data_IF_862686744684
#
_entry.id   IF_862686744684
#
_cell.length_a   1.000
_cell.length_b   1.000
_cell.length_c   1.000
_cell.angle_alpha   90.00
_cell.angle_beta   90.00
_cell.angle_gamma   90.00
#
_symmetry.space_group_name_H-M   'P 1'
#
loop_
_entity.id
_entity.type
_entity.pdbx_description
1 polymer ?
#
# COMPACT_ATOMS: atom_id res chain seq x y z
N UNK A 1 -3.33 -18.36 -10.74
CA UNK A 1 -1.61 -18.44 -10.71
C UNK A 1 -1.74 -17.34 -10.18
N UNK A 2 -0.06 -17.69 -9.44
CA UNK A 2 0.19 -16.23 -8.27
C UNK A 2 0.23 -15.02 -9.31
N UNK A 3 0.57 -14.37 -8.58
CA UNK A 3 0.92 -12.40 -9.18
C UNK A 3 2.12 -11.98 -8.35
N UNK A 4 3.12 -11.98 -8.61
CA UNK A 4 4.13 -11.43 -8.17
C UNK A 4 4.51 -9.50 -8.48
N UNK A 5 4.39 -9.12 -7.10
CA UNK A 5 4.48 -7.65 -6.92
C UNK A 5 5.92 -6.80 -6.55
N UNK A 6 6.97 -5.98 -7.12
CA UNK A 6 8.04 -5.79 -7.28
C UNK A 6 8.10 -4.02 -6.91
N UNK A 7 8.22 -3.57 -5.46
CA UNK A 7 8.25 -1.99 -5.69
C UNK A 7 9.44 -1.54 -5.44
N UNK A 8 9.74 -0.70 -6.14
CA UNK A 8 10.96 0.16 -6.56
C UNK A 8 10.91 1.58 -6.11
N UNK A 9 11.19 2.02 -4.82
CA UNK A 9 11.37 3.49 -4.43
C UNK A 9 12.70 3.97 -4.72
N UNK A 10 12.20 5.16 -5.35
CA UNK A 10 13.50 6.11 -5.58
C UNK A 10 13.52 7.09 -4.55
N UNK A 11 14.60 7.43 -4.01
CA UNK A 11 14.67 8.80 -3.14
C UNK A 11 14.46 9.62 -4.24
N UNK A 12 13.79 10.70 -3.39
CA UNK A 12 13.22 11.83 -4.00
C UNK A 12 14.50 12.87 -4.68
N UNK A 13 15.70 12.95 -3.41
CA UNK A 13 16.62 13.63 -4.18
C UNK A 13 17.37 13.20 -4.93
N UNK A 14 16.87 11.60 -5.85
CA UNK A 14 17.53 11.50 -6.41
C UNK A 14 16.66 11.47 -7.83
N UNK A 15 15.84 11.75 -8.23
CA UNK A 15 14.87 11.76 -9.09
C UNK A 15 15.46 12.23 -10.43
N UNK A 16 15.55 13.93 -10.20
CA UNK A 16 16.25 14.78 -10.94
C UNK A 16 18.04 14.39 -11.55
N UNK A 17 18.60 14.20 -10.57
CA UNK A 17 19.72 14.04 -11.10
C UNK A 17 19.60 12.72 -11.88
N UNK A 18 19.19 11.39 -11.88
CA UNK A 18 19.10 10.56 -12.58
C UNK A 18 18.18 10.61 -13.97
N UNK A 19 17.28 11.25 -14.03
CA UNK A 19 16.56 11.86 -15.29
C UNK A 19 17.63 12.37 -15.82
N UNK A 20 18.19 13.45 -15.47
CA UNK A 20 19.08 14.75 -16.18
C UNK A 20 20.12 13.85 -16.49
N UNK A 21 20.97 13.15 -16.18
CA UNK A 21 21.43 11.78 -16.68
C UNK A 21 21.39 10.84 -17.44
N UNK A 22 20.13 10.39 -17.37
CA UNK A 22 20.00 9.71 -19.32
C UNK A 22 19.47 8.41 -18.07
N UNK A 23 19.35 8.60 -17.23
CA UNK A 23 19.15 6.36 -16.40
C UNK A 23 17.14 6.33 -16.67
N UNK A 24 17.88 4.74 -16.59
CA UNK A 24 16.44 4.52 -16.94
C UNK A 24 16.55 3.23 -16.37
N UNK A 25 15.24 3.00 -15.32
CA UNK A 25 15.31 1.87 -14.47
C UNK A 25 15.47 0.59 -15.31
N UNK A 26 15.95 -0.34 -14.84
CA UNK A 26 16.15 -1.84 -15.10
C UNK A 26 15.64 -2.52 -14.87
N UNK A 27 15.27 -3.79 -14.82
CA UNK A 27 14.95 -4.82 -14.56
C UNK A 27 15.23 -6.39 -15.63
N UNK A 28 16.35 -7.42 -15.48
CA UNK A 28 16.38 -8.42 -15.96
C UNK A 28 15.54 -9.48 -14.91
N UNK A 29 15.72 -10.71 -15.97
CA UNK A 29 14.45 -12.01 -15.12
C UNK A 29 15.40 -13.13 -15.46
N UNK A 30 15.53 -13.77 -14.71
CA UNK A 30 16.91 -15.30 -14.77
C UNK A 30 15.60 -16.25 -15.78
N UNK A 31 16.77 -16.98 -16.31
CA UNK A 31 16.70 -18.16 -17.16
C UNK A 31 18.03 -19.13 -16.79
N UNK A 32 18.00 -20.10 -17.46
CA UNK A 32 19.34 -21.21 -17.04
C UNK A 32 20.17 -20.95 -16.18
N UNK A 33 19.87 -19.87 -15.22
CA UNK A 33 20.75 -19.40 -14.31
C UNK A 33 21.41 -18.45 -14.92
N UNK A 34 21.35 -17.48 -15.60
CA UNK A 34 21.76 -16.43 -16.15
C UNK A 34 20.49 -15.43 -16.19
N UNK A 35 21.01 -13.94 -15.99
CA UNK A 35 20.54 -12.49 -16.78
C UNK A 35 20.86 -12.28 -17.89
N UNK A 36 20.67 -12.50 -19.28
CA UNK A 36 20.80 -11.98 -20.31
C UNK A 36 20.34 -11.19 -20.89
N UNK A 37 19.04 -10.49 -20.75
CA UNK A 37 18.39 -9.52 -21.66
C UNK A 37 17.72 -8.95 -20.23
N UNK A 38 17.74 -7.26 -21.02
CA UNK A 38 16.70 -6.54 -20.02
C UNK A 38 15.31 -6.75 -20.55
N UNK A 39 14.85 -7.48 -19.32
CA UNK A 39 13.29 -7.53 -19.00
C UNK A 39 11.91 -6.18 -19.46
N UNK A 40 12.71 -4.93 -18.69
CA UNK A 40 12.27 -3.94 -18.89
C UNK A 40 13.10 -2.85 -18.63
N UNK A 41 13.81 -1.69 -19.23
CA UNK A 41 14.21 -0.46 -19.19
C UNK A 41 13.22 0.34 -19.76
N UNK A 42 12.90 1.11 -18.83
CA UNK A 42 12.22 2.67 -18.78
C UNK A 42 12.29 3.71 -17.83
N UNK A 43 11.57 5.01 -18.14
CA UNK A 43 11.88 5.76 -17.14
C UNK A 43 11.01 5.59 -16.33
N UNK A 44 11.37 6.27 -14.89
CA UNK A 44 11.21 6.02 -13.72
C UNK A 44 10.59 6.86 -12.83
N UNK A 45 9.66 6.44 -11.94
CA UNK A 45 8.98 7.72 -10.92
C UNK A 45 9.43 7.77 -9.05
N UNK A 46 9.10 8.21 -8.33
CA UNK A 46 9.16 7.87 -6.57
C UNK A 46 9.03 6.37 -6.27
N UNK A 47 7.86 6.16 -6.92
CA UNK A 47 7.77 4.79 -6.62
C UNK A 47 7.13 3.79 -7.86
N UNK A 48 7.97 2.69 -8.40
CA UNK A 48 7.68 2.16 -9.47
C UNK A 48 7.33 0.83 -9.12
N UNK A 49 5.80 0.06 -9.57
CA UNK A 49 5.66 -1.07 -9.04
C UNK A 49 5.58 -1.76 -10.83
N UNK A 50 6.11 -3.33 -10.82
CA UNK A 50 6.34 -3.91 -11.48
C UNK A 50 5.46 -5.43 -11.17
N UNK A 51 4.48 -5.92 -11.79
CA UNK A 51 3.48 -6.98 -11.45
C UNK A 51 3.65 -7.97 -12.63
N UNK A 52 3.85 -9.16 -12.22
CA UNK A 52 3.90 -10.05 -13.50
C UNK A 52 3.30 -11.83 -12.93
N UNK A 53 2.82 -12.58 -14.18
CA UNK A 53 2.41 -13.75 -13.24
C UNK A 53 3.35 -14.71 -13.92
N UNK A 54 3.49 -15.99 -14.47
CA UNK A 54 3.91 -17.05 -14.60
C UNK A 54 3.60 -17.14 -16.24
N UNK A 55 4.12 -16.45 -17.37
CA UNK A 55 3.46 -16.84 -18.75
C UNK A 55 4.62 -16.40 -19.28
N UNK A 56 4.46 -17.56 -20.45
CA UNK A 56 5.82 -17.50 -21.59
C UNK A 56 5.25 -17.92 -22.57
N UNK A 57 6.67 -16.81 -23.77
CA UNK A 57 6.60 -17.45 -25.37
C UNK A 57 7.55 -17.80 -25.47
N UNK A 58 7.75 -18.73 -26.19
CA UNK A 58 9.47 -19.44 -26.94
C UNK A 58 9.54 -18.77 -28.39
N UNK A 59 10.64 -18.30 -29.16
CA UNK A 59 11.11 -17.89 -30.43
C UNK A 59 12.54 -18.16 -30.81
N UNK A 60 13.07 -18.13 -31.71
CA UNK A 60 13.98 -18.55 -32.65
C UNK A 60 14.61 -16.83 -33.00
N UNK A 61 15.47 -16.58 -33.35
CA UNK A 61 16.44 -15.58 -33.54
C UNK A 61 17.61 -15.99 -34.30
N UNK A 62 17.79 -15.46 -35.79
CA UNK A 62 18.97 -15.51 -36.40
C UNK A 62 20.47 -15.13 -35.65
N UNK A 63 20.17 -14.31 -34.69
CA UNK A 63 21.20 -13.70 -34.33
C UNK A 63 21.54 -13.37 -32.96
N UNK A 64 22.47 -13.13 -32.53
CA UNK A 64 22.45 -12.96 -30.83
C UNK A 64 24.23 -11.45 -31.10
N UNK A 65 23.33 -10.48 -30.87
CA UNK A 65 24.22 -9.02 -30.87
C UNK A 65 24.36 -8.19 -29.56
N UNK A 66 25.23 -8.40 -28.54
CA UNK A 66 25.28 -8.26 -27.34
C UNK A 66 25.40 -5.92 -27.63
N UNK A 67 24.17 -5.85 -26.89
CA UNK A 67 23.73 -4.57 -26.41
C UNK A 67 22.61 -3.68 -27.67
N UNK A 68 21.92 -4.90 -28.54
CA UNK A 68 21.37 -4.37 -29.39
C UNK A 68 19.98 -5.39 -28.49
N UNK A 69 19.02 -4.92 -29.54
CA UNK A 69 18.01 -5.20 -29.12
C UNK A 69 17.32 -6.92 -29.57
N UNK A 70 17.03 -7.74 -28.73
CA UNK A 70 16.28 -9.11 -29.20
C UNK A 70 15.34 -8.36 -29.99
N UNK A 71 15.39 -9.49 -31.66
CA UNK A 71 14.67 -9.81 -32.67
C UNK A 71 14.10 -10.92 -32.92
N UNK A 72 12.66 -11.12 -32.70
CA UNK A 72 12.06 -12.68 -32.97
C UNK A 72 12.49 -12.70 -34.71
N UNK A 73 13.01 -13.97 -35.36
CA UNK A 73 12.51 -14.53 -36.89
C UNK A 73 11.59 -15.31 -36.87
N UNK A 74 11.55 -16.03 -35.41
CA UNK A 74 9.94 -17.06 -35.63
C UNK A 74 9.19 -16.19 -35.48
N UNK A 75 7.93 -17.20 -35.45
CA UNK A 75 6.59 -16.52 -34.62
C UNK A 75 7.13 -17.30 -33.28
N UNK A 76 6.56 -16.30 -32.49
CA UNK A 76 6.31 -16.17 -30.73
C UNK A 76 5.34 -17.24 -30.19
N UNK A 77 5.52 -18.13 -29.55
CA UNK A 77 3.97 -19.23 -28.98
C UNK A 77 4.09 -19.34 -27.88
N UNK A 78 3.15 -18.99 -27.56
CA UNK A 78 3.01 -19.37 -25.80
C UNK A 78 3.41 -20.29 -25.62
N UNK A 79 3.33 -20.75 -24.51
CA UNK A 79 4.19 -22.20 -23.65
C UNK A 79 3.71 -22.11 -22.40
N UNK A 80 3.23 -23.08 -21.27
CA UNK A 80 3.15 -23.50 -20.10
C UNK A 80 4.51 -24.57 -20.21
N UNK A 81 4.72 -24.63 -18.56
CA UNK A 81 5.60 -25.64 -18.01
C UNK A 81 5.58 -27.51 -18.30
N UNK A 82 6.23 -27.79 -18.89
CA UNK A 82 5.86 -29.04 -19.26
C UNK A 82 5.91 -29.14 -20.66
N UNK A 83 5.72 -28.71 -21.55
CA UNK A 83 5.10 -28.36 -22.82
C UNK A 83 6.19 -28.42 -23.25
N UNK A 84 5.64 -28.43 -24.96
CA UNK A 84 7.13 -28.46 -26.01
C UNK A 84 6.93 -27.77 -27.11
N UNK A 85 7.48 -26.61 -27.86
CA UNK A 85 7.49 -26.58 -28.78
C UNK A 85 8.52 -26.51 -30.07
N UNK A 86 7.72 -26.91 -31.46
CA UNK A 86 9.04 -27.52 -31.94
C UNK A 86 8.85 -26.49 -33.41
N UNK A 87 10.46 -26.18 -33.44
CA UNK A 87 10.93 -24.91 -34.62
C UNK A 87 11.09 -26.28 -35.66
N UNK A 88 10.23 -26.22 -36.88
CA UNK A 88 10.37 -27.03 -38.34
C UNK A 88 11.71 -26.67 -38.51
N UNK A 89 12.01 -27.44 -39.82
CA UNK A 89 12.81 -27.55 -40.91
C UNK A 89 12.86 -26.31 -41.86
N UNK A 90 11.25 -25.74 -41.61
CA UNK A 90 11.51 -24.90 -42.66
C UNK A 90 11.44 -23.15 -41.82
N UNK A 91 11.79 -23.20 -40.39
CA UNK A 91 11.71 -22.19 -39.57
C UNK A 91 10.49 -21.39 -39.24
N UNK A 92 9.48 -22.50 -39.37
CA UNK A 92 8.32 -21.95 -38.42
C UNK A 92 8.35 -22.26 -36.72
N UNK A 93 8.17 -21.58 -35.61
CA UNK A 93 7.71 -22.04 -34.75
C UNK A 93 6.20 -22.59 -34.62
N UNK A 94 6.24 -24.05 -34.00
CA UNK A 94 4.42 -24.55 -34.10
C UNK A 94 4.28 -23.83 -32.86
N UNK A 95 2.80 -24.16 -32.35
CA UNK A 95 1.97 -24.22 -30.89
C UNK A 95 2.65 -24.78 -30.22
N UNK A 96 2.76 -24.49 -28.96
CA UNK A 96 2.64 -25.73 -28.05
C UNK A 96 1.70 -27.03 -27.92
N UNK A 97 2.32 -28.05 -27.92
CA UNK A 97 1.99 -29.54 -27.14
C UNK A 97 2.61 -30.65 -26.09
N UNK A 98 1.99 -31.19 -26.07
CA UNK A 98 2.62 -32.12 -25.05
C UNK A 98 1.51 -32.04 -23.63
N UNK A 99 1.93 -32.48 -22.80
CA UNK A 99 1.16 -32.23 -21.52
C UNK A 99 1.50 -30.79 -19.98
N UNK A 100 1.28 -30.42 -19.58
CA UNK A 100 1.73 -29.03 -18.81
C UNK A 100 1.99 -30.13 -17.96
N UNK A 101 2.73 -29.72 -16.95
CA UNK A 101 3.83 -29.96 -15.68
C UNK A 101 4.07 -28.53 -14.57
N UNK A 102 4.29 -28.95 -13.61
CA UNK A 102 4.99 -28.09 -12.52
C UNK A 102 6.43 -28.11 -12.23
N UNK A 103 7.20 -28.76 -13.36
CA UNK A 103 8.90 -28.66 -13.73
C UNK A 103 9.14 -27.93 -13.72
N UNK A 104 8.98 -26.33 -14.24
CA UNK A 104 9.54 -24.49 -14.41
C UNK A 104 10.24 -25.18 -15.53
N UNK A 105 10.19 -25.94 -16.53
CA UNK A 105 10.70 -25.96 -17.71
C UNK A 105 9.74 -25.90 -18.98
N UNK A 106 10.37 -25.48 -19.93
CA UNK A 106 10.01 -24.82 -21.24
C UNK A 106 10.65 -25.47 -22.26
N UNK A 107 10.46 -26.46 -23.13
CA UNK A 107 11.08 -27.26 -23.90
C UNK A 107 10.87 -26.49 -25.67
N UNK A 108 11.72 -26.70 -25.91
CA UNK A 108 11.82 -26.32 -27.85
C UNK A 108 12.79 -27.45 -28.42
N UNK A 109 11.87 -27.72 -29.33
CA UNK A 109 12.68 -29.08 -30.34
C UNK A 109 13.01 -28.02 -31.79
N UNK A 110 14.36 -28.33 -32.21
CA UNK A 110 14.35 -27.47 -32.80
C UNK A 110 15.47 -28.60 -34.24
N UNK A 111 14.88 -28.28 -35.28
CA UNK A 111 14.46 -29.01 -36.47
C UNK A 111 14.90 -28.45 -37.89
N UNK A 112 15.57 -26.81 -37.37
CA UNK A 112 15.86 -26.13 -38.31
C UNK A 112 17.46 -25.86 -38.84
N UNK A 113 17.92 -25.89 -38.01
CA UNK A 113 19.51 -25.89 -37.49
C UNK A 113 20.16 -24.12 -36.71
N UNK A 114 21.21 -24.24 -36.94
CA UNK A 114 21.38 -22.93 -36.08
C UNK A 114 20.75 -22.19 -35.95
N UNK A 115 20.47 -21.68 -34.58
CA UNK A 115 19.02 -20.62 -34.36
C UNK A 115 19.73 -20.35 -32.71
N UNK A 116 19.39 -19.51 -32.71
CA UNK A 116 19.62 -19.10 -30.87
C UNK A 116 17.82 -18.66 -30.42
N UNK A 117 17.59 -19.62 -28.93
CA UNK A 117 16.85 -19.82 -28.56
C UNK A 117 16.04 -18.98 -27.78
N UNK A 118 15.01 -18.58 -27.78
CA UNK A 118 14.95 -16.92 -26.78
C UNK A 118 13.20 -17.11 -26.12
N UNK A 119 13.34 -16.61 -24.68
CA UNK A 119 12.07 -16.55 -24.28
C UNK A 119 11.58 -15.02 -23.52
N UNK A 120 10.10 -15.22 -23.88
CA UNK A 120 9.58 -13.77 -23.90
C UNK A 120 8.58 -14.23 -22.61
N UNK A 121 8.85 -12.76 -21.49
CA UNK A 121 7.73 -12.93 -20.83
C UNK A 121 6.86 -12.07 -20.37
N UNK A 122 6.05 -12.44 -19.85
CA UNK A 122 4.98 -10.90 -19.42
C UNK A 122 5.32 -9.94 -18.36
N UNK A 123 5.33 -8.91 -18.37
CA UNK A 123 5.03 -7.84 -16.90
C UNK A 123 4.33 -6.91 -17.22
N UNK A 124 3.56 -7.29 -16.45
CA UNK A 124 1.74 -6.47 -16.83
C UNK A 124 1.28 -6.94 -17.66
N UNK A 125 1.03 -6.31 -18.80
CA UNK A 125 0.05 -6.75 -19.84
C UNK A 125 0.78 -6.96 -21.41
N UNK A 126 2.78 -6.60 -21.35
CA UNK A 126 3.34 -6.56 -22.16
C UNK A 126 4.02 -7.81 -22.06
N UNK A 127 4.61 -8.16 -23.74
CA UNK A 127 5.35 -9.37 -23.32
C UNK A 127 6.46 -8.71 -24.39
N UNK A 128 7.88 -9.09 -23.48
CA UNK A 128 9.05 -8.60 -23.66
C UNK A 128 10.45 -9.87 -23.56
N UNK A 129 11.03 -9.95 -24.44
CA UNK A 129 12.49 -11.02 -23.83
C UNK A 129 12.89 -10.49 -22.61
N UNK A 130 12.96 -12.29 -22.08
CA UNK A 130 13.81 -12.14 -20.84
C UNK A 130 15.34 -13.01 -21.04
N UNK A 131 15.23 -13.75 -22.24
CA UNK A 131 16.66 -14.78 -22.17
C UNK A 131 16.56 -14.81 -23.84
N UNK A 132 18.17 -14.73 -24.25
CA UNK A 132 18.19 -15.06 -25.52
C UNK A 132 19.74 -16.09 -25.79
N UNK A 133 19.38 -17.36 -26.34
CA UNK A 133 21.00 -18.17 -26.09
C UNK A 133 21.63 -17.60 -26.98
N UNK A 134 23.13 -16.98 -26.05
CA UNK A 134 24.36 -16.44 -26.45
C UNK A 134 24.81 -17.19 -27.86
N UNK A 135 25.24 -18.58 -28.17
CA UNK A 135 25.19 -19.53 -28.99
C UNK A 135 24.11 -20.08 -29.49
N UNK A 136 24.26 -20.34 -30.79
CA UNK A 136 23.28 -21.23 -31.45
C UNK A 136 23.59 -22.22 -30.97
N UNK A 137 22.10 -22.70 -31.00
CA UNK A 137 21.54 -24.05 -30.88
C UNK A 137 21.01 -24.55 -32.24
N UNK A 138 21.58 -25.94 -32.51
CA UNK A 138 21.68 -26.72 -34.04
C UNK A 138 20.15 -27.21 -34.33
N UNK A 139 20.02 -28.30 -33.54
CA UNK A 139 19.15 -29.35 -33.86
C UNK A 139 18.75 -29.94 -32.36
N UNK A 140 17.48 -30.69 -32.22
CA UNK A 140 17.30 -31.54 -31.23
C UNK A 140 16.46 -30.69 -30.20
N UNK A 141 16.33 -31.41 -28.66
CA UNK A 141 15.26 -30.57 -27.84
C UNK A 141 16.35 -29.74 -26.62
N UNK A 142 15.78 -28.10 -26.66
CA UNK A 142 16.41 -27.71 -25.18
C UNK A 142 15.70 -27.54 -24.01
N UNK A 143 16.09 -27.60 -23.47
CA UNK A 143 15.34 -27.06 -21.99
C UNK A 143 15.59 -25.65 -21.57
N UNK A 144 14.82 -24.70 -21.29
CA UNK A 144 14.76 -23.61 -20.87
C UNK A 144 13.76 -23.29 -19.54
N UNK A 145 14.66 -22.62 -18.40
CA UNK A 145 14.18 -22.43 -17.12
C UNK A 145 14.12 -20.99 -16.73
N UNK A 146 12.70 -20.65 -17.06
CA UNK A 146 12.78 -19.24 -16.26
C UNK A 146 12.81 -19.32 -14.61
N UNK A 147 13.42 -18.47 -13.50
CA UNK A 147 13.67 -18.95 -12.48
C UNK A 147 12.90 -17.02 -12.04
N UNK A 148 12.25 -17.43 -10.84
CA UNK A 148 11.33 -16.19 -10.25
C UNK A 148 12.25 -15.38 -9.42
N UNK A 149 13.64 -15.12 -10.00
CA UNK A 149 14.76 -14.34 -9.53
C UNK A 149 15.05 -12.97 -10.30
N UNK A 150 15.03 -11.62 -10.05
CA UNK A 150 15.00 -10.70 -10.92
C UNK A 150 16.21 -9.89 -10.36
N UNK A 151 17.00 -9.09 -11.15
CA UNK A 151 18.04 -8.20 -10.87
C UNK A 151 17.47 -6.72 -11.51
N UNK A 152 17.97 -6.31 -10.52
CA UNK A 152 17.64 -4.46 -10.84
C UNK A 152 18.30 -3.34 -10.44
N UNK A 153 18.61 -2.06 -11.66
CA UNK A 153 20.13 -1.23 -11.72
C UNK A 153 19.28 -0.14 -12.49
N UNK A 154 20.01 0.76 -12.62
CA UNK A 154 20.05 2.04 -13.06
C UNK A 154 20.84 1.97 -13.85
N UNK A 155 20.34 1.84 -15.52
CA UNK A 155 21.28 2.34 -16.60
C UNK A 155 20.93 3.01 -17.39
N UNK A 156 21.65 3.99 -18.45
CA UNK A 156 21.35 5.29 -18.93
C UNK A 156 21.84 4.64 -20.68
N UNK A 157 22.70 3.28 -20.90
CA UNK A 157 22.32 2.80 -22.87
C UNK A 157 21.30 1.68 -22.86
N UNK A 158 20.55 0.55 -21.97
CA UNK A 158 19.83 -0.11 -22.30
C UNK A 158 18.44 0.48 -22.09
N UNK A 159 17.79 -0.63 -22.98
CA UNK A 159 16.22 -0.22 -23.07
C UNK A 159 15.74 -1.97 -22.90
N UNK A 160 14.42 -1.92 -23.00
CA UNK A 160 13.55 -3.62 -23.30
C UNK A 160 13.75 -3.83 -24.05
N UNK A 161 14.50 -5.32 -23.74
CA UNK A 161 14.88 -6.17 -25.07
C UNK A 161 16.39 -6.18 -25.30
N UNK A 162 17.36 -5.33 -24.77
CA UNK A 162 18.68 -5.43 -24.86
C UNK A 162 19.28 -6.64 -24.21
N UNK A 163 20.39 -7.19 -25.12
CA UNK A 163 21.45 -8.30 -25.04
C UNK A 163 21.73 -7.66 -24.08
N UNK A 164 22.16 -8.29 -22.85
CA UNK A 164 23.27 -7.58 -21.73
C UNK A 164 25.08 -8.50 -22.21
N UNK A 165 25.71 -8.26 -22.35
CA UNK A 165 26.84 -8.27 -22.58
C UNK A 165 28.10 -7.92 -21.90
N UNK A 166 27.77 -6.56 -20.75
CA UNK A 166 28.73 -6.19 -19.80
C UNK A 166 28.12 -6.09 -18.32
N UNK A 167 28.90 -6.28 -17.37
CA UNK A 167 28.59 -6.70 -16.13
C UNK A 167 27.77 -5.72 -15.68
N UNK A 168 26.39 -5.96 -14.72
CA UNK A 168 25.75 -5.03 -14.54
C UNK A 168 26.09 -4.10 -12.88
N UNK A 169 26.50 -3.26 -13.00
CA UNK A 169 27.07 -2.78 -11.71
C UNK A 169 25.28 -2.21 -10.73
N UNK A 170 25.76 -1.53 -9.34
CA UNK A 170 24.98 -1.36 -8.76
C UNK A 170 23.73 -1.58 -8.74
N UNK A 171 23.56 -3.03 -8.80
CA UNK A 171 22.13 -4.01 -8.73
C UNK A 171 21.91 -4.52 -7.31
N UNK A 172 20.57 -5.01 -7.35
CA UNK A 172 20.20 -5.94 -6.33
C UNK A 172 19.89 -7.58 -7.13
N UNK A 173 19.97 -8.25 -6.74
CA UNK A 173 19.12 -9.80 -6.93
C UNK A 173 17.64 -9.97 -5.55
N UNK A 174 16.56 -9.82 -6.34
CA UNK A 174 15.53 -10.46 -5.91
C UNK A 174 14.95 -11.61 -5.87
N UNK A 175 15.13 -12.44 -4.79
CA UNK A 175 14.49 -13.87 -5.07
C UNK A 175 12.95 -14.15 -4.33
N UNK A 176 12.35 -14.62 -5.10
CA UNK A 176 10.99 -14.76 -5.24
C UNK A 176 10.47 -16.10 -5.47
N UNK A 177 11.82 -17.16 -5.65
CA UNK A 177 11.49 -18.24 -5.31
C UNK A 177 10.66 -18.71 -4.53
N UNK A 178 9.75 -19.49 -4.45
CA UNK A 178 8.55 -20.28 -3.47
C UNK A 178 7.85 -19.51 -2.77
N UNK A 179 8.08 -18.15 -2.91
CA UNK A 179 7.09 -16.97 -2.60
C UNK A 179 6.39 -15.46 -3.43
N UNK A 180 5.21 -15.62 -3.63
CA UNK A 180 4.77 -14.41 -4.32
C UNK A 180 4.67 -13.22 -3.19
N UNK A 181 5.14 -12.83 -2.18
CA UNK A 181 4.91 -12.36 -1.24
C UNK A 181 5.64 -10.65 -2.12
N UNK A 182 4.73 -9.79 -1.59
CA UNK A 182 5.11 -8.59 -2.49
C UNK A 182 6.63 -8.07 -1.80
N UNK A 183 7.00 -8.07 -2.66
CA UNK A 183 9.02 -6.95 -1.82
C UNK A 183 9.08 -5.70 -2.35
N UNK A 184 9.72 -4.99 -1.69
CA UNK A 184 9.19 -3.63 -1.96
C UNK A 184 11.08 -3.28 -1.03
N UNK A 185 11.72 -2.33 -2.17
CA UNK A 185 13.35 -1.98 -2.22
C UNK A 185 13.20 -0.60 -2.18
N UNK A 186 14.44 0.62 -1.49
CA UNK A 186 14.37 1.94 -2.07
C UNK A 186 15.77 2.10 -2.47
N UNK A 187 15.81 2.39 -3.72
CA UNK A 187 17.19 3.24 -4.13
C UNK A 187 18.17 4.71 -3.32
N UNK A 188 18.72 4.78 -3.33
CA UNK A 188 19.51 5.93 -3.37
C UNK A 188 21.08 6.05 -4.23
N UNK A 189 21.16 6.72 -4.95
CA UNK A 189 22.58 7.30 -5.53
C UNK A 189 23.17 8.15 -4.93
N UNK A 190 24.48 7.75 -4.81
CA UNK A 190 25.33 8.89 -4.68
C UNK A 190 25.94 10.15 -5.06
N UNK A 191 25.74 10.76 -4.20
CA UNK A 191 25.63 12.34 -4.49
C UNK A 191 26.50 13.36 -5.13
N UNK A 192 27.71 12.23 -5.57
CA UNK A 192 28.71 12.64 -6.23
C UNK A 192 28.49 12.00 -7.83
N UNK A 193 28.18 11.05 -7.46
CA UNK A 193 28.45 9.85 -9.09
C UNK A 193 27.19 9.26 -9.65
N UNK A 194 25.70 10.06 -9.75
CA UNK A 194 24.42 9.70 -10.18
C UNK A 194 25.09 8.05 -10.73
N UNK A 195 23.52 7.34 -10.39
CA UNK A 195 23.42 5.73 -11.16
C UNK A 195 24.62 4.98 -10.15
N UNK A 196 25.14 5.59 -9.49
CA UNK A 196 26.06 4.42 -8.60
C UNK A 196 25.60 4.69 -6.99
N UNK A 197 25.13 3.69 -6.70
CA UNK A 197 24.25 3.80 -5.57
C UNK A 197 23.69 2.66 -4.51
N UNK A 198 22.64 2.78 -3.28
CA UNK A 198 22.98 1.50 -2.54
C UNK A 198 21.31 1.19 -2.43
N UNK A 199 21.18 0.31 -1.92
CA UNK A 199 19.66 -0.36 -1.55
C UNK A 199 19.00 0.00 -0.42
N UNK A 200 18.11 -0.55 -0.09
CA UNK A 200 17.89 -0.41 1.14
C UNK A 200 16.58 -1.72 1.47
N UNK A 201 16.28 -2.42 2.34
CA UNK A 201 14.71 -2.98 2.47
C UNK A 201 14.34 -2.82 3.67
N UNK A 202 13.50 -2.31 4.09
CA UNK A 202 13.35 -2.08 5.72
C UNK A 202 14.08 -1.05 6.13
N UNK A 203 14.95 -1.84 7.28
CA UNK A 203 16.12 -0.78 8.05
C UNK A 203 16.98 -1.17 7.85
N UNK A 204 17.33 -2.51 6.77
CA UNK A 204 18.39 -2.97 6.25
C UNK A 204 19.56 -2.36 5.53
N UNK A 205 20.39 -2.01 5.08
CA UNK A 205 21.30 -1.66 3.51
C UNK A 205 21.51 -2.96 2.85
N UNK A 206 21.38 -2.82 1.96
CA UNK A 206 21.45 -4.11 1.13
C UNK A 206 22.83 -3.08 0.18
N UNK A 207 24.20 -4.24 0.55
CA UNK A 207 25.31 -3.36 -0.76
C UNK A 207 24.89 -3.73 -1.96
N UNK A 208 25.03 -3.09 -2.88
CA UNK A 208 24.81 -3.39 -4.24
C UNK A 208 26.23 -4.05 -4.41
N UNK A 209 25.96 -4.67 -5.60
CA UNK A 209 27.00 -6.00 -6.35
C UNK A 209 26.46 -6.21 -7.75
N UNK A 210 28.25 -5.69 -8.30
CA UNK A 210 28.29 -6.45 -9.68
C UNK A 210 28.15 -7.71 -10.01
N UNK A 211 26.88 -7.60 -11.32
CA UNK A 211 26.56 -8.92 -11.39
C UNK A 211 27.79 -9.30 -12.90
N UNK A 212 28.33 -10.52 -13.08
CA UNK A 212 29.13 -10.84 -13.97
C UNK A 212 28.44 -11.92 -14.82
N UNK A 213 28.45 -11.07 -16.28
CA UNK A 213 27.52 -12.44 -16.99
C UNK A 213 28.16 -13.48 -17.31
N UNK A 214 29.72 -13.32 -17.67
CA UNK A 214 30.10 -14.27 -18.13
C UNK A 214 30.23 -15.46 -17.11
N UNK A 215 30.20 -15.08 -16.12
CA UNK A 215 30.78 -16.27 -14.78
C UNK A 215 29.62 -16.83 -13.59
N UNK A 216 28.52 -15.82 -14.03
CA UNK A 216 27.16 -15.99 -13.59
C UNK A 216 27.39 -16.10 -12.15
N UNK A 217 28.12 -14.39 -11.76
CA UNK A 217 28.39 -14.75 -10.23
C UNK A 217 28.13 -12.37 -9.89
N UNK A 218 28.15 -12.54 -8.58
CA UNK A 218 28.06 -11.41 -7.96
C UNK A 218 29.23 -10.89 -6.98
N UNK A 219 29.51 -9.90 -7.20
CA UNK A 219 31.24 -9.56 -6.95
C UNK A 219 30.20 -7.82 -6.06
N UNK A 220 31.01 -7.78 -4.78
CA UNK A 220 30.56 -6.65 -3.72
C UNK A 220 31.29 -5.41 -4.26
N UNK A 221 30.47 -4.63 -4.51
CA UNK A 221 31.06 -2.65 -4.40
C UNK A 221 30.99 -2.71 -3.50
N UNK A 222 32.53 -1.96 -2.77
CA UNK A 222 32.55 -1.17 -1.81
C UNK A 222 31.48 0.37 -1.44
N UNK A 223 30.74 0.75 -0.74
CA UNK A 223 29.80 1.82 -0.80
C UNK A 223 30.82 3.16 -0.59
N UNK A 224 30.39 4.12 -1.09
CA UNK A 224 31.23 5.18 -0.94
C UNK A 224 30.97 6.09 0.66
N UNK A 225 31.54 6.45 1.37
CA UNK A 225 31.37 7.82 2.78
C UNK A 225 30.16 8.08 2.19
N UNK A 226 29.84 9.31 1.30
CA UNK A 226 28.63 9.88 0.72
C UNK A 226 27.40 9.31 0.85
N UNK A 227 27.78 7.93 0.10
CA UNK A 227 26.75 7.07 -0.16
C UNK A 227 26.23 6.18 1.34
N UNK A 228 27.29 5.89 2.39
CA UNK A 228 26.59 5.28 3.56
C UNK A 228 26.08 6.20 4.00
N UNK A 229 26.47 7.98 4.40
CA UNK A 229 26.16 8.40 5.09
C UNK A 229 25.10 8.94 4.62
N UNK A 230 24.32 9.02 3.26
CA UNK A 230 23.11 9.39 3.01
C UNK A 230 21.89 8.12 3.11
N UNK A 231 22.53 7.06 2.94
CA UNK A 231 21.49 5.82 3.41
C UNK A 231 21.32 5.83 4.76
N UNK A 232 22.50 6.22 5.88
CA UNK A 232 22.21 6.12 6.89
C UNK A 232 21.11 7.23 7.22
N UNK A 233 21.52 8.42 7.01
CA UNK A 233 20.57 9.54 6.69
C UNK A 233 19.41 9.61 5.91
N UNK A 234 19.11 8.15 5.66
CA UNK A 234 17.55 7.73 4.91
C UNK A 234 17.23 6.94 5.84
N UNK A 235 17.48 5.52 6.84
CA UNK A 235 17.44 5.03 7.49
C UNK A 235 17.14 5.61 8.93
N UNK A 236 17.62 6.87 9.50
CA UNK A 236 17.85 7.71 10.57
C UNK A 236 16.62 8.38 10.65
N UNK A 237 16.29 8.90 9.15
CA UNK A 237 15.09 9.54 8.79
C UNK A 237 13.76 8.84 8.93
N UNK A 238 13.64 7.62 8.62
CA UNK A 238 12.70 6.50 9.21
C UNK A 238 12.67 5.99 10.11
N UNK A 239 13.77 6.02 11.46
CA UNK A 239 13.59 5.77 12.92
C UNK A 239 13.31 7.07 13.40
N UNK A 240 13.93 8.66 13.26
CA UNK A 240 13.65 9.73 13.73
C UNK A 240 12.22 10.22 13.38
N UNK A 241 11.56 9.70 12.18
CA UNK A 241 10.16 8.96 11.76
C UNK A 241 10.00 8.05 12.94
N UNK A 242 10.42 8.24 14.62
CA UNK A 242 9.33 7.17 15.41
C UNK A 242 8.38 6.90 14.75
N UNK A 243 8.22 5.00 14.59
CA UNK A 243 6.83 5.33 14.25
C UNK A 243 5.67 5.56 15.06
N UNK A 244 4.84 5.97 14.59
CA UNK A 244 3.37 6.10 14.98
C UNK A 244 3.40 4.69 15.41
N UNK A 245 3.32 4.08 17.08
CA UNK A 245 3.18 2.63 17.18
C UNK A 245 1.74 2.42 17.24
N UNK A 246 0.78 3.51 16.77
CA UNK A 246 -0.51 3.28 16.53
C UNK A 246 -0.34 3.12 15.10
N UNK A 247 -1.50 1.24 15.28
CA UNK A 247 -1.89 1.12 13.43
C UNK A 247 -3.39 1.13 13.84
N UNK A 248 -4.17 1.27 12.58
CA UNK A 248 -5.51 1.14 12.59
C UNK A 248 -5.93 0.52 12.17
N UNK A 249 -6.40 -0.74 12.31
CA UNK A 249 -7.62 -1.87 11.25
C UNK A 249 -8.82 -1.21 11.17
N UNK A 250 -9.16 -0.88 9.98
CA UNK A 250 -10.50 -0.78 9.70
C UNK A 250 -11.18 -2.42 9.26
N UNK A 251 -12.89 -2.76 9.49
CA UNK A 251 -13.19 -3.68 8.82
C UNK A 251 -14.21 -3.48 8.17
N UNK A 252 -14.27 -3.55 7.31
CA UNK A 252 -15.49 -2.98 6.41
C UNK A 252 -16.45 -4.33 5.51
N UNK A 253 -17.76 -4.79 6.31
CA UNK A 253 -18.60 -5.79 5.22
C UNK A 253 -19.17 -4.97 4.49
N UNK A 254 -19.37 -5.54 3.28
CA UNK A 254 -20.69 -5.01 2.04
C UNK A 254 -21.59 -6.12 1.98
N UNK A 255 -22.76 -5.93 0.96
CA UNK A 255 -24.00 -6.30 1.33
C UNK A 255 -23.49 -7.45 -0.31
N UNK A 256 -22.82 -6.85 -0.70
CA UNK A 256 -23.10 -7.48 -2.17
C UNK A 256 -21.72 -8.37 -2.38
N UNK A 257 -21.50 -9.56 -2.94
CA UNK A 257 -20.56 -10.65 -3.52
C UNK A 257 -19.59 -9.83 -4.11
N UNK A 258 -18.24 -10.03 -4.53
CA UNK A 258 -17.28 -8.89 -4.93
C UNK A 258 -17.12 -7.55 -5.03
N UNK A 259 -18.13 -6.90 -4.17
CA UNK A 259 -18.18 -5.57 -3.61
C UNK A 259 -16.96 -5.16 -3.21
N UNK A 260 -16.38 -5.95 -2.27
CA UNK A 260 -15.30 -6.19 -1.01
C UNK A 260 -13.85 -6.31 -1.85
N UNK A 261 -13.97 -6.85 -2.94
CA UNK A 261 -12.55 -6.79 -4.18
C UNK A 261 -12.68 -5.46 -4.96
N UNK A 262 -13.74 -4.89 -5.23
CA UNK A 262 -13.72 -3.62 -5.77
C UNK A 262 -13.51 -2.41 -5.18
N UNK A 263 -14.05 -2.34 -3.71
CA UNK A 263 -13.07 -1.38 -2.59
C UNK A 263 -11.95 -1.39 -2.36
N UNK A 264 -11.08 -2.85 -2.21
CA UNK A 264 -10.03 -2.58 -1.67
C UNK A 264 -9.53 -2.38 -3.06
N UNK A 265 -9.57 -2.46 -4.36
CA UNK A 265 -9.07 -2.30 -5.65
C UNK A 265 -8.57 -0.41 -5.40
N UNK A 266 -10.09 0.27 -5.15
CA UNK A 266 -10.46 1.65 -5.39
C UNK A 266 -9.44 2.38 -4.17
N UNK A 267 -9.75 1.76 -2.75
CA UNK A 267 -8.84 1.76 -1.93
C UNK A 267 -7.59 2.48 -2.04
N UNK A 268 -7.20 1.48 -2.69
CA UNK A 268 -5.15 1.32 -2.84
C UNK A 268 -4.70 2.41 -4.14
N UNK A 269 -5.97 2.86 -4.99
CA UNK A 269 -5.71 4.08 -5.71
C UNK A 269 -5.93 5.25 -4.90
N UNK A 270 -7.02 5.34 -4.31
CA UNK A 270 -6.85 6.12 -3.63
C UNK A 270 -5.86 6.79 -2.26
N UNK A 271 -5.18 5.99 -1.93
CA UNK A 271 -4.20 6.66 -0.61
C UNK A 271 -4.40 7.90 -0.01
N UNK A 272 -4.74 8.36 0.73
CA UNK A 272 -4.85 9.58 1.10
C UNK A 272 -3.37 9.98 1.82
N UNK A 273 -3.05 11.37 1.25
CA UNK A 273 -1.56 12.37 1.87
C UNK A 273 -1.73 11.87 3.49
N UNK A 274 -0.61 11.87 3.93
CA UNK A 274 0.27 11.58 5.29
C UNK A 274 0.23 10.25 5.95
N UNK A 275 -0.36 9.26 5.18
CA UNK A 275 -0.37 7.76 5.50
C UNK A 275 1.07 7.13 5.19
N UNK A 276 1.12 6.57 5.99
CA UNK A 276 2.89 5.46 5.76
C UNK A 276 2.15 4.18 4.94
N UNK A 277 0.99 3.24 5.74
CA UNK A 277 0.95 2.33 5.89
C UNK A 277 -0.68 2.15 5.25
N UNK A 278 -1.03 1.83 3.93
CA UNK A 278 -2.15 1.81 3.74
C UNK A 278 -2.49 0.55 2.94
N UNK A 279 -2.95 -0.54 3.60
CA UNK A 279 -2.77 -2.18 3.25
C UNK A 279 -3.94 -2.53 3.57
N UNK A 280 -4.30 -3.41 2.17
CA UNK A 280 -6.01 -3.86 2.04
C UNK A 280 -6.23 -5.36 1.65
N UNK A 281 -6.73 -6.04 2.56
CA UNK A 281 -7.34 -7.27 2.19
C UNK A 281 -8.44 -7.77 2.24
N UNK A 282 -8.99 -8.52 0.89
CA UNK A 282 -10.64 -8.70 1.22
C UNK A 282 -10.50 -10.64 1.10
N UNK A 283 -12.15 -10.92 1.74
CA UNK A 283 -12.57 -12.13 1.71
C UNK A 283 -13.98 -12.23 1.80
N UNK A 284 -14.52 -12.85 0.41
CA UNK A 284 -16.01 -12.77 0.01
C UNK A 284 -16.35 -11.34 0.32
N UNK A 285 -17.42 -10.85 1.38
CA UNK A 285 -17.78 -9.51 1.62
C UNK A 285 -17.10 -8.62 2.76
N UNK A 286 -16.41 -9.14 3.41
CA UNK A 286 -15.09 -8.31 4.16
C UNK A 286 -14.21 -7.22 3.32
N UNK A 287 -13.78 -6.34 3.52
CA UNK A 287 -12.66 -5.84 3.47
C UNK A 287 -11.62 -5.61 4.67
N UNK A 288 -10.61 -5.83 5.07
CA UNK A 288 -9.83 -5.62 6.30
C UNK A 288 -8.71 -4.67 6.01
N UNK A 289 -7.95 -3.68 6.58
CA UNK A 289 -7.11 -2.58 6.63
C UNK A 289 -6.33 -3.25 7.31
N UNK A 290 -5.27 -2.24 7.04
CA UNK A 290 -3.98 -2.02 8.33
C UNK A 290 -3.75 -0.47 7.80
N UNK A 291 -3.78 0.40 8.88
CA UNK A 291 -3.39 1.85 8.51
C UNK A 291 -2.18 2.46 9.61
N UNK A 292 -1.59 3.07 8.81
CA UNK A 292 -0.16 3.76 9.99
C UNK A 292 -0.21 5.46 9.31
N UNK A 293 0.00 6.15 9.66
CA UNK A 293 0.48 7.74 9.84
C UNK A 293 2.07 7.83 9.16
N UNK A 294 2.09 8.54 8.36
CA UNK A 294 3.20 9.35 8.10
C UNK A 294 4.36 9.54 8.98
N UNK A 295 3.38 10.57 9.50
CA UNK A 295 4.42 11.55 10.84
C UNK A 295 3.69 10.56 12.25
N UNK A 296 4.76 11.19 13.23
CA UNK A 296 4.35 10.78 14.71
C UNK A 296 3.54 12.22 14.94
N UNK A 297 2.38 11.56 15.48
CA UNK A 297 1.29 12.63 16.15
C UNK A 297 1.07 11.75 17.40
N UNK A 298 0.48 12.70 18.35
CA UNK A 298 -0.09 12.08 20.02
C UNK A 298 -1.24 11.01 18.86
N UNK A 299 -0.98 10.15 19.84
CA UNK A 299 -1.87 8.89 19.57
C UNK A 299 -3.39 9.02 19.42
N UNK A 300 -3.93 9.67 20.07
CA UNK A 300 -5.48 10.13 19.73
C UNK A 300 -5.75 10.90 18.13
N UNK A 301 -4.54 11.95 18.09
CA UNK A 301 -4.70 12.77 16.69
C UNK A 301 -4.47 11.26 15.40
N UNK A 302 -3.35 10.85 16.13
CA UNK A 302 -3.06 9.66 14.56
C UNK A 302 -4.34 8.54 14.66
N UNK A 303 -4.82 8.78 15.68
CA UNK A 303 -6.24 7.81 15.47
C UNK A 303 -7.20 8.04 14.45
N UNK A 304 -7.42 9.43 14.58
CA UNK A 304 -8.48 10.13 14.26
C UNK A 304 -8.11 10.55 12.79
N UNK A 305 -7.05 10.96 12.58
CA UNK A 305 -6.54 10.95 11.03
C UNK A 305 -6.24 9.82 10.03
N UNK A 306 -6.19 8.62 10.52
CA UNK A 306 -6.05 7.60 10.36
C UNK A 306 -7.67 6.95 10.05
N UNK A 307 -8.67 7.15 10.41
CA UNK A 307 -9.89 7.01 10.53
C UNK A 307 -10.84 8.12 9.70
N UNK A 308 -10.33 9.39 9.73
CA UNK A 308 -11.12 10.33 8.67
C UNK A 308 -10.64 10.33 7.47
N UNK A 309 -9.01 9.44 7.29
CA UNK A 309 -8.91 9.28 5.76
C UNK A 309 -9.32 8.46 5.18
N UNK A 310 -9.67 7.05 6.15
CA UNK A 310 -10.02 5.74 5.63
C UNK A 310 -11.51 6.21 4.98
N UNK A 311 -12.72 7.23 6.52
CA UNK A 311 -14.09 7.52 6.21
C UNK A 311 -13.81 8.17 4.48
N UNK A 312 -13.12 9.48 4.16
CA UNK A 312 -13.10 9.69 3.26
C UNK A 312 -12.76 9.08 1.95
N UNK A 313 -12.05 8.48 1.93
CA UNK A 313 -12.37 7.03 0.70
C UNK A 313 -13.51 6.06 0.74
N UNK A 314 -13.83 5.41 1.91
CA UNK A 314 -15.06 5.29 2.06
C UNK A 314 -16.21 5.90 1.07
N UNK A 315 -16.51 6.63 1.90
CA UNK A 315 -17.99 7.92 1.18
C UNK A 315 -17.59 8.17 -0.34
N UNK A 316 -16.24 8.07 -0.66
CA UNK A 316 -16.26 8.60 -1.53
C UNK A 316 -16.32 7.62 -2.96
N UNK A 317 -16.13 5.99 -2.49
CA UNK A 317 -16.73 4.85 -3.29
C UNK A 317 -18.16 5.33 -3.67
N UNK A 318 -18.15 5.18 -5.36
CA UNK A 318 -19.97 5.18 -5.71
C UNK A 318 -20.24 3.56 -5.67
N UNK A 319 -19.53 2.89 -4.80
CA UNK A 319 -20.05 1.41 -4.81
C UNK A 319 -21.13 0.86 -4.16
N UNK A 320 -21.43 -0.51 -3.86
CA UNK A 320 -22.19 -0.74 -3.43
C UNK A 320 -21.76 -0.43 -1.48
N UNK A 321 -23.70 -0.70 -0.85
CA UNK A 321 -23.14 -0.37 0.33
C UNK A 321 -22.68 -1.59 1.23
N UNK A 322 -21.86 -0.95 2.10
CA UNK A 322 -21.73 -1.45 3.23
C UNK A 322 -22.83 -1.64 4.41
N UNK A 323 -23.05 -2.37 5.19
CA UNK A 323 -23.45 -3.08 6.38
C UNK A 323 -22.91 -2.80 7.89
N UNK A 324 -21.98 -3.10 7.82
CA UNK A 324 -20.70 -3.42 8.81
C UNK A 324 -19.51 -2.24 8.45
N UNK A 325 -18.96 -1.63 9.67
CA UNK A 325 -17.99 -1.10 9.53
C UNK A 325 -17.29 -0.63 11.06
N UNK A 326 -16.13 -1.15 10.83
CA UNK A 326 -15.39 -1.16 12.83
C UNK A 326 -13.87 -0.83 12.54
N UNK A 327 -13.67 -0.04 13.31
CA UNK A 327 -11.89 0.13 13.52
C UNK A 327 -11.45 -0.52 15.27
N UNK A 328 -10.00 -1.33 14.73
CA UNK A 328 -9.43 -1.55 15.99
C UNK A 328 -8.04 -0.65 15.80
N UNK A 329 -7.85 -0.38 17.24
CA UNK A 329 -6.65 0.45 17.48
C UNK A 329 -5.50 -0.31 18.04
N UNK A 330 -4.21 -0.53 17.72
CA UNK A 330 -2.90 -1.04 17.97
C UNK A 330 -1.69 -0.10 18.06
N UNK A 331 -0.94 -0.93 19.53
CA UNK A 331 0.03 -0.18 19.92
C UNK A 331 0.19 1.50 20.62
N UNK A 332 -0.62 1.59 21.27
CA UNK A 332 -1.29 2.72 21.86
C UNK A 332 -0.19 2.16 22.97
N UNK A 333 0.83 3.36 23.57
CA UNK A 333 1.65 3.45 24.07
C UNK A 333 1.60 3.91 25.49
N UNK A 334 0.20 5.12 25.43
CA UNK A 334 -0.19 5.94 26.66
C UNK A 334 -1.04 5.02 27.34
N UNK A 335 -0.87 4.80 28.41
CA UNK A 335 -2.08 4.50 30.13
C UNK A 335 -2.30 5.79 29.93
N UNK A 336 -3.80 6.17 29.86
CA UNK A 336 -3.85 7.11 30.07
C UNK A 336 -3.33 7.92 30.60
N UNK A 337 -2.67 8.86 30.78
CA UNK A 337 -1.99 10.23 31.39
C UNK A 337 -3.06 10.67 32.08
N UNK A 338 -3.32 10.50 33.27
CA UNK A 338 -4.31 11.52 33.69
C UNK A 338 -4.62 13.20 33.50
N UNK A 339 -5.12 13.16 32.15
CA UNK A 339 -4.97 15.09 31.51
C UNK A 339 -6.27 15.17 32.41
N UNK A 340 -5.73 16.20 33.36
CA UNK A 340 -6.62 17.00 34.54
C UNK A 340 -7.20 18.40 33.54
N UNK A 341 -7.54 17.71 32.10
CA UNK A 341 -8.11 18.62 30.94
C UNK A 341 -9.74 18.43 30.90
N UNK A 342 -10.15 18.83 31.51
CA UNK A 342 -11.64 18.73 31.39
C UNK A 342 -12.24 18.12 30.63
N UNK A 343 -12.73 17.48 30.41
CA UNK A 343 -13.60 16.50 29.07
C UNK A 343 -15.02 17.61 28.91
N UNK A 344 -14.57 18.43 28.69
CA UNK A 344 -16.03 19.51 28.19
C UNK A 344 -16.55 19.52 26.98
N UNK A 345 -17.32 18.83 26.71
CA UNK A 345 -17.81 18.43 25.43
C UNK A 345 -18.92 19.63 25.50
N UNK A 346 -18.57 20.51 24.44
CA UNK A 346 -19.95 21.66 24.27
C UNK A 346 -21.05 21.09 23.50
N UNK A 347 -22.16 21.16 23.65
CA UNK A 347 -23.84 21.02 23.47
C UNK A 347 -24.47 22.52 23.13
N UNK A 348 -24.82 22.38 22.18
CA UNK A 348 -25.65 23.82 21.89
C UNK A 348 -27.40 23.19 21.70
N UNK A 349 -28.23 23.57 22.14
CA UNK A 349 -29.41 23.80 22.23
C UNK A 349 -30.18 25.20 21.91
N UNK A 350 -31.27 24.90 20.85
CA UNK A 350 -32.26 25.88 20.03
C UNK A 350 -33.79 25.53 20.72
N UNK A 351 -34.20 26.62 21.14
CA UNK A 351 -35.36 26.35 21.95
C UNK A 351 -36.36 28.08 20.95
N UNK A 352 -37.76 27.80 20.76
CA UNK A 352 -38.54 28.20 20.02
C UNK A 352 -38.76 29.82 20.85
N UNK A 353 -38.56 29.76 22.45
CA UNK A 353 -38.36 31.19 23.11
C UNK A 353 -37.47 31.19 23.62
N UNK A 354 -37.19 32.54 24.81
CA UNK A 354 -36.36 32.76 25.76
C UNK A 354 -36.82 32.10 26.95
N UNK A 355 -37.93 31.80 27.55
CA UNK A 355 -38.20 31.57 28.44
C UNK A 355 -38.04 30.10 28.96
N UNK A 356 -38.42 29.47 28.05
CA UNK A 356 -38.23 27.86 27.82
C UNK A 356 -36.34 27.98 27.75
N UNK A 357 -35.45 28.49 27.02
CA UNK A 357 -34.20 28.18 27.09
C UNK A 357 -33.76 28.55 28.94
N UNK A 358 -34.56 29.58 29.38
CA UNK A 358 -33.96 29.68 30.79
C UNK A 358 -34.56 29.03 31.64
N UNK A 359 -35.60 28.63 31.12
CA UNK A 359 -36.14 27.57 32.28
C UNK A 359 -35.28 26.17 32.38
N UNK A 360 -34.90 25.17 30.73
CA UNK A 360 -33.95 24.35 30.50
C UNK A 360 -32.68 24.78 31.02
N UNK A 361 -31.93 25.87 31.09
CA UNK A 361 -30.66 26.18 31.92
C UNK A 361 -30.70 25.87 33.66
N UNK A 362 -31.83 25.62 34.33
CA UNK A 362 -31.98 25.70 35.75
C UNK A 362 -32.44 24.48 35.42
N UNK A 363 -32.77 23.66 34.62
CA UNK A 363 -33.18 22.32 34.96
C UNK A 363 -32.17 21.34 35.13
N UNK A 364 -30.93 21.54 33.99
CA UNK A 364 -29.88 20.72 33.15
C UNK A 364 -28.76 20.29 34.31
N UNK A 365 -28.58 21.55 35.33
CA UNK A 365 -27.73 20.78 36.58
C UNK A 365 -28.11 20.74 37.82
N UNK A 366 -29.64 19.81 37.76
CA UNK A 366 -29.91 18.73 38.16
C UNK A 366 -30.09 17.96 37.88
N UNK A 367 -29.85 17.12 37.05
CA UNK A 367 -29.91 16.12 36.22
C UNK A 367 -28.87 15.42 36.51
N UNK A 368 -27.51 15.91 37.40
CA UNK A 368 -26.34 15.28 37.70
C UNK A 368 -26.33 14.58 39.18
N UNK A 369 -27.89 13.99 39.11
CA UNK A 369 -28.14 13.63 40.48
C UNK A 369 -27.15 12.35 40.80
N UNK A 370 -26.69 11.40 39.86
CA UNK A 370 -26.06 9.93 39.65
C UNK A 370 -24.47 10.13 41.13
N UNK A 371 -24.27 11.85 40.84
CA UNK A 371 -22.48 11.79 41.14
C UNK A 371 -21.20 11.44 40.27
N UNK A 372 -21.69 11.50 39.31
CA UNK A 372 -20.75 10.44 38.10
C UNK A 372 -20.87 11.80 36.72
N UNK A 373 -21.37 12.62 36.62
CA UNK A 373 -21.77 13.67 36.03
C UNK A 373 -21.51 15.16 36.02
N UNK A 374 -21.03 15.63 35.76
CA UNK A 374 -21.36 17.36 36.13
C UNK A 374 -22.23 18.13 34.31
N UNK A 375 -23.26 19.04 34.75
CA UNK A 375 -23.67 19.44 33.65
C UNK A 375 -23.77 20.84 34.08
N UNK A 376 -23.35 22.09 32.87
CA UNK A 376 -23.12 23.50 33.56
C UNK A 376 -23.69 24.00 31.92
N UNK A 377 -25.01 24.77 32.10
CA UNK A 377 -25.42 25.12 30.99
C UNK A 377 -25.66 26.80 31.71
N UNK A 378 -25.63 27.34 30.64
CA UNK A 378 -25.56 28.68 30.41
C UNK A 378 -26.39 29.27 29.25
N UNK A 379 -27.29 30.16 29.66
CA UNK A 379 -28.26 31.05 28.33
C UNK A 379 -26.86 32.27 27.58
N UNK A 380 -27.08 32.08 26.46
CA UNK A 380 -25.98 33.05 25.95
C UNK A 380 -26.66 33.93 25.11
N UNK A 381 -25.75 35.48 25.24
CA UNK A 381 -26.62 36.74 25.37
C UNK A 381 -26.63 37.39 24.11
N UNK A 382 -27.06 36.26 23.20
CA UNK A 382 -27.07 37.50 21.07
C UNK A 382 -28.38 36.79 21.06
N UNK A 383 -29.59 36.60 21.41
CA UNK A 383 -30.92 36.75 20.92
C UNK A 383 -31.48 35.72 21.64
N UNK A 384 -31.35 35.06 23.19
CA UNK A 384 -32.16 34.51 24.10
C UNK A 384 -32.91 32.86 23.86
N UNK A 385 -32.62 32.84 22.37
CA UNK A 385 -33.28 31.68 22.15
C UNK A 385 -32.48 30.49 22.23
N UNK A 386 -31.48 30.21 23.00
CA UNK A 386 -30.57 29.12 23.25
C UNK A 386 -29.77 28.73 24.26
N UNK A 387 -28.99 27.42 25.19
CA UNK A 387 -29.29 26.94 25.73
C UNK A 387 -27.12 26.39 25.56
N UNK A 388 -26.17 27.14 25.84
CA UNK A 388 -24.94 26.33 25.75
C UNK A 388 -24.56 25.80 26.38
N UNK A 389 -24.35 24.28 26.48
CA UNK A 389 -24.20 23.86 27.85
C UNK A 389 -22.75 22.74 27.67
N UNK A 390 -21.76 22.70 28.79
CA UNK A 390 -21.09 22.25 29.18
C UNK A 390 -21.16 20.51 29.81
N UNK A 391 -20.75 19.83 29.06
CA UNK A 391 -20.71 18.40 29.56
C UNK A 391 -19.58 17.84 30.45
N UNK A 392 -19.47 16.86 31.52
CA UNK A 392 -18.34 16.87 32.04
C UNK A 392 -19.03 15.62 32.51
N UNK A 393 -17.57 14.24 32.51
CA UNK A 393 -17.57 13.65 33.90
C UNK A 393 -16.45 13.92 35.11
N UNK A 394 -17.26 13.62 36.64
CA UNK A 394 -15.93 13.67 37.46
C UNK A 394 -15.04 12.91 37.34
N UNK A 395 -15.36 11.41 36.83
CA UNK A 395 -14.38 10.16 36.65
C UNK A 395 -14.39 9.72 35.57
N UNK A 396 -13.86 10.33 34.56
CA UNK A 396 -13.54 9.59 33.03
C UNK A 396 -13.07 8.26 33.27
N UNK A 397 -14.22 7.29 32.18
CA UNK A 397 -13.21 6.12 32.46
C UNK A 397 -12.30 5.66 31.11
N UNK A 398 -11.89 6.49 30.03
CA UNK A 398 -10.77 6.67 29.73
C UNK A 398 -11.24 5.87 28.13
N UNK A 399 -12.27 5.22 28.22
CA UNK A 399 -13.51 4.55 27.39
C UNK A 399 -13.88 5.88 26.45
N UNK A 400 -13.54 6.11 25.37
CA UNK A 400 -14.63 7.28 25.23
C UNK A 400 -16.35 6.87 24.63
N UNK A 401 -15.94 5.91 24.14
CA UNK A 401 -17.84 5.23 23.71
C UNK A 401 -18.06 4.92 24.95
N UNK A 402 -17.93 4.45 26.00
CA UNK A 402 -18.57 4.29 27.06
C UNK A 402 -18.68 5.66 28.05
N UNK A 403 -17.74 6.56 28.16
CA UNK A 403 -17.80 8.14 28.66
C UNK A 403 -19.14 8.53 27.75
N UNK A 404 -18.47 8.63 26.40
CA UNK A 404 -20.22 9.01 25.57
C UNK A 404 -21.33 8.51 25.79
N UNK A 405 -21.89 6.91 26.28
CA UNK A 405 -23.03 6.56 26.56
C UNK A 405 -23.40 6.70 28.03
N UNK A 406 -22.08 7.42 28.76
CA UNK A 406 -22.16 7.60 30.51
C UNK A 406 -22.79 9.51 30.08
N UNK A 407 -22.67 10.26 29.50
CA UNK A 407 -23.03 11.50 29.06
C UNK A 407 -24.16 11.34 28.28
N UNK A 408 -24.13 10.83 26.88
CA UNK A 408 -24.97 11.63 25.95
C UNK A 408 -26.24 10.63 26.44
N UNK A 409 -26.46 9.64 26.66
CA UNK A 409 -27.74 8.79 26.50
C UNK A 409 -28.43 9.59 28.19
N UNK A 410 -27.96 9.33 29.12
CA UNK A 410 -29.09 9.72 30.18
C UNK A 410 -29.64 11.23 29.64
N UNK A 411 -28.38 12.57 29.21
CA UNK A 411 -29.08 13.53 28.66
C UNK A 411 -30.10 13.87 27.78
N UNK A 412 -29.62 12.92 26.42
CA UNK A 412 -31.10 12.62 25.40
C UNK A 412 -32.18 12.26 25.93
N UNK A 413 -31.61 10.99 26.39
CA UNK A 413 -33.28 10.97 27.38
C UNK A 413 -34.05 11.46 28.17
N UNK A 414 -33.75 12.56 28.77
CA UNK A 414 -34.17 13.41 29.65
C UNK A 414 -34.20 14.85 28.61
N UNK A 415 -33.71 14.69 27.70
CA UNK A 415 -34.34 15.91 26.54
C UNK A 415 -35.23 15.92 25.78
N UNK A 416 -35.04 14.30 24.97
CA UNK A 416 -36.03 14.31 24.45
C UNK A 416 -36.85 12.77 24.40
N UNK A 417 -36.63 12.50 25.45
CA UNK A 417 -37.48 11.17 26.38
C UNK A 417 -37.83 9.55 25.29
N UNK A 418 -36.97 9.24 26.70
CA UNK A 418 -36.86 7.54 26.54
C UNK A 418 -37.46 7.07 28.01
N UNK A 419 -38.51 6.48 27.58
CA UNK A 419 -38.89 5.56 28.42
C UNK A 419 -38.14 4.17 29.46
N UNK A 420 -37.74 4.66 30.74
CA UNK A 420 -38.63 3.93 31.61
C UNK A 420 -37.34 3.73 33.25
N UNK A 421 -36.74 4.96 33.63
CA UNK A 421 -36.41 5.43 34.96
C UNK A 421 -36.73 6.81 35.07
N UNK A 422 -37.07 6.36 36.44
CA UNK A 422 -37.11 7.74 37.31
C UNK A 422 -39.32 8.08 37.53
N UNK A 423 -39.26 8.05 38.44
CA UNK A 423 -40.67 7.83 39.71
C UNK A 423 -41.25 9.15 40.03
N UNK A 424 -40.29 10.04 39.83
CA UNK A 424 -40.76 11.72 39.75
C UNK A 424 -41.00 12.74 38.68
N UNK A 425 -41.82 13.41 37.79
CA UNK A 425 -41.55 14.33 36.83
C UNK A 425 -40.04 15.40 37.50
N UNK A 426 -39.29 15.36 36.99
CA UNK A 426 -38.46 16.77 36.63
C UNK A 426 -39.71 17.81 36.06
N UNK A 427 -38.96 19.21 36.49
CA UNK A 427 -40.59 19.99 36.18
C UNK A 427 -39.80 20.87 34.77
N UNK A 428 -40.29 19.97 33.92
CA UNK A 428 -40.02 20.23 32.50
C UNK A 428 -40.99 19.74 31.74
N UNK A 429 -41.67 20.53 30.55
CA UNK A 429 -42.63 20.09 30.20
C UNK A 429 -42.18 19.20 28.40
N UNK A 430 -42.70 17.90 28.74
CA UNK A 430 -42.53 17.08 27.80
C UNK A 430 -42.79 17.22 26.49
N UNK A 431 -42.49 17.91 25.90
CA UNK A 431 -42.93 18.99 24.50
C UNK A 431 -41.63 18.76 23.06
N UNK A 432 -41.59 17.94 22.32
CA UNK A 432 -40.66 17.13 21.04
C UNK A 432 -40.89 18.23 20.28
N UNK A 433 -41.92 19.50 20.29
CA UNK A 433 -42.03 20.16 19.42
C UNK A 433 -41.21 21.33 19.53
N UNK A 434 -40.60 21.46 20.84
CA UNK A 434 -39.87 22.99 20.79
C UNK A 434 -38.60 23.13 20.53
N UNK A 435 -37.96 22.02 20.30
CA UNK A 435 -36.97 21.69 19.88
C UNK A 435 -36.34 21.98 18.56
N UNK A 436 -35.29 23.25 17.91
CA UNK A 436 -35.85 24.01 17.06
C UNK A 436 -34.42 22.98 16.36
N UNK A 437 -33.50 22.38 16.91
CA UNK A 437 -32.20 21.78 16.31
C UNK A 437 -30.93 21.45 17.24
N UNK A 438 -29.95 20.57 16.90
CA UNK A 438 -28.65 20.08 17.65
C UNK A 438 -27.56 21.00 16.42
N UNK A 439 -27.27 22.62 17.71
CA UNK A 439 -25.97 22.91 16.87
C UNK A 439 -24.84 22.27 17.51
N UNK A 440 -24.09 21.19 16.79
CA UNK A 440 -22.47 20.75 16.79
C UNK A 440 -22.47 20.32 18.52
N UNK A 441 -21.75 19.12 17.92
CA UNK A 441 -20.51 18.70 19.26
C UNK A 441 -19.26 18.99 19.01
N UNK A 442 -18.76 19.98 19.92
CA UNK A 442 -17.25 20.72 20.00
C UNK A 442 -16.44 19.31 21.19
N UNK A 443 -15.93 18.72 20.83
CA UNK A 443 -14.80 17.70 21.23
C UNK A 443 -13.60 18.77 21.47
N UNK A 444 -13.31 19.89 22.54
CA UNK A 444 -12.25 20.52 22.59
C UNK A 444 -11.27 19.41 23.36
#
# INVERSE_FOLDING_TARGET
MATYTLTVNVDSADLVPLKEAGYKLCIAKRVNDKYDVVWSGSDFFKRNTFQWNVAFQVFGSQKFEGGLRVGSDTEERTIDFGEICTLDKYGSMHPAHGAKDTSGVLRVENQYGAMHLGVNAKLGTKWSAIYLSDKPFYTGEINLTPIEKVVIWFDSKSETGTMLVDAITDCIELDFTGSAEPQSVRYASDPKTPGKGGWARGEQFILSSTYHIDTDTFSFEPPSAPLIAKLTDIINSQKDSQSSKISVFALTEFHEQGAAQTFAQYALEHQPDGIRTWEFTHSGHIVESKLKAQEDQEDDLAVRFLQDAYLSVLYSFQGPKYKRLSFDVHGRSSSPTPYWGESSGELVIRYGNVTDAANAAIGIPLLAKTGQSIYIANVHDENDEWVRMRLGLINPSGDVAQDRQTIVNPLAAALFGGKLFFEHPPFFPNAQDRVLGLVKWDAN
#
